data_IF_386071574891
#
_entry.id   IF_386071574891
#
_cell.length_a   1.000
_cell.length_b   1.000
_cell.length_c   1.000
_cell.angle_alpha   90.00
_cell.angle_beta   90.00
_cell.angle_gamma   90.00
#
_symmetry.space_group_name_H-M   'P 1'
#
loop_
_entity.id
_entity.type
_entity.pdbx_description
1 polymer ?
#
# COMPACT_ATOMS: atom_id res chain seq x y z
N UNK A 1 -19.85 4.47 -14.13
CA UNK A 1 -19.78 4.86 -12.80
C UNK A 1 -19.42 6.27 -13.17
N UNK A 2 -20.54 7.31 -12.35
CA UNK A 2 -20.12 9.10 -12.01
C UNK A 2 -18.76 9.09 -10.81
N UNK A 3 -18.71 8.06 -10.31
CA UNK A 3 -18.10 8.27 -9.04
C UNK A 3 -16.41 8.50 -9.07
N UNK A 4 -15.91 9.26 -8.99
CA UNK A 4 -14.34 9.24 -8.94
C UNK A 4 -13.61 9.05 -7.80
N UNK A 5 -12.94 7.63 -8.43
CA UNK A 5 -12.12 6.65 -7.02
C UNK A 5 -10.98 7.01 -6.97
N UNK A 6 -9.96 7.10 -5.93
CA UNK A 6 -8.16 7.27 -5.87
C UNK A 6 -8.23 5.75 -5.46
N UNK A 7 -7.40 5.08 -6.75
CA UNK A 7 -6.73 3.90 -6.48
C UNK A 7 -5.46 3.61 -6.10
N UNK A 8 -4.74 3.32 -5.48
CA UNK A 8 -3.16 3.60 -4.82
C UNK A 8 -2.72 2.37 -4.04
N UNK A 9 -1.53 1.78 -4.30
CA UNK A 9 -0.84 0.86 -4.21
C UNK A 9 -1.13 1.76 -2.13
N UNK A 10 -0.64 2.68 -1.90
CA UNK A 10 -1.23 3.11 -0.50
C UNK A 10 0.41 3.62 0.24
N UNK A 11 1.93 2.63 -0.15
CA UNK A 11 2.91 2.57 0.17
C UNK A 11 3.29 4.20 0.28
N UNK A 12 2.94 5.40 -0.44
CA UNK A 12 2.96 6.87 -0.72
C UNK A 12 2.71 7.49 0.60
N UNK A 13 1.90 6.63 0.88
CA UNK A 13 0.64 7.09 2.19
C UNK A 13 1.63 7.16 3.46
N UNK A 14 1.94 6.64 3.58
CA UNK A 14 2.96 5.74 4.94
C UNK A 14 4.36 7.01 5.30
N UNK A 15 4.24 8.00 5.05
CA UNK A 15 5.56 9.05 5.29
C UNK A 15 5.97 8.99 6.70
N UNK A 16 5.43 8.38 7.48
CA UNK A 16 5.95 8.40 8.89
C UNK A 16 6.69 7.47 8.91
N UNK A 17 6.78 6.61 8.45
CA UNK A 17 7.96 5.24 7.99
C UNK A 17 9.35 5.82 6.84
N UNK A 18 9.77 6.94 7.86
CA UNK A 18 11.09 7.39 7.16
C UNK A 18 11.90 6.55 6.03
N UNK A 19 12.22 5.31 6.96
CA UNK A 19 13.25 4.14 7.04
C UNK A 19 12.96 3.75 5.40
N UNK A 20 11.47 3.01 5.32
CA UNK A 20 10.75 2.40 4.33
C UNK A 20 10.65 3.96 3.11
N UNK A 21 10.46 4.69 3.28
CA UNK A 21 10.37 6.20 1.97
C UNK A 21 12.01 6.49 1.31
N UNK A 22 12.85 6.72 2.67
CA UNK A 22 14.12 6.44 2.07
C UNK A 22 14.82 5.14 1.07
N UNK A 23 14.20 4.01 1.62
CA UNK A 23 14.62 3.06 1.01
C UNK A 23 13.78 3.20 -0.22
N UNK A 24 12.62 3.24 -0.83
CA UNK A 24 11.87 3.37 -1.82
C UNK A 24 11.87 4.20 -2.63
N UNK A 25 12.77 5.30 -2.50
CA UNK A 25 13.37 6.41 -2.94
C UNK A 25 14.52 6.25 -3.45
N UNK A 26 15.16 5.03 -3.11
CA UNK A 26 16.30 4.71 -3.62
C UNK A 26 16.35 3.26 -4.81
N UNK A 27 15.59 2.41 -4.65
CA UNK A 27 14.81 1.55 -5.53
C UNK A 27 14.51 1.51 -6.92
N UNK A 28 13.52 2.86 -6.44
CA UNK A 28 12.45 3.15 -7.88
C UNK A 28 13.59 4.25 -8.81
N UNK A 29 14.84 4.39 -8.51
CA UNK A 29 15.73 4.90 -9.22
C UNK A 29 15.88 3.79 -10.67
N UNK A 30 15.90 4.78 -11.68
CA UNK A 30 15.31 3.82 -12.56
C UNK A 30 17.10 3.36 -13.28
N UNK A 31 18.04 4.18 -12.99
CA UNK A 31 19.27 3.51 -12.96
C UNK A 31 19.71 2.58 -12.18
N UNK A 32 19.96 2.28 -11.20
CA UNK A 32 19.87 1.65 -10.21
C UNK A 32 18.96 0.29 -10.90
N UNK A 33 17.61 -0.01 -10.75
CA UNK A 33 16.54 -0.79 -11.19
C UNK A 33 17.57 -1.68 -13.02
N UNK A 34 18.02 -0.51 -13.77
CA UNK A 34 18.61 -1.37 -14.32
C UNK A 34 20.15 -1.86 -14.57
N UNK A 35 20.64 -1.67 -13.47
CA UNK A 35 22.02 -1.90 -13.37
C UNK A 35 21.32 -3.33 -12.13
N UNK A 36 20.48 -3.74 -11.56
CA UNK A 36 19.97 -5.02 -10.96
C UNK A 36 19.51 -5.77 -12.16
N UNK A 37 18.91 -5.32 -12.56
CA UNK A 37 18.62 -6.00 -13.92
C UNK A 37 19.47 -6.89 -14.98
N UNK A 38 20.63 -6.06 -14.91
CA UNK A 38 21.95 -6.80 -15.72
C UNK A 38 22.54 -7.73 -14.77
N UNK A 39 22.23 -8.02 -13.28
CA UNK A 39 22.64 -8.87 -12.37
C UNK A 39 21.99 -10.32 -13.18
N UNK A 40 22.82 -11.30 -12.77
CA UNK A 40 22.71 -12.38 -13.16
C UNK A 40 21.47 -13.26 -12.11
N UNK A 41 20.20 -13.54 -12.63
CA UNK A 41 19.28 -14.25 -11.65
C UNK A 41 19.75 -14.52 -10.22
N UNK A 42 20.53 -15.34 -10.32
CA UNK A 42 20.66 -16.02 -8.50
C UNK A 42 21.10 -14.74 -8.18
N UNK A 43 21.76 -13.58 -8.22
CA UNK A 43 22.22 -12.48 -7.42
C UNK A 43 21.04 -12.10 -6.76
N UNK A 44 20.06 -11.82 -8.24
CA UNK A 44 18.91 -11.18 -7.76
C UNK A 44 18.05 -11.82 -6.99
N UNK A 45 18.09 -12.48 -6.69
CA UNK A 45 17.34 -13.56 -5.83
C UNK A 45 17.68 -13.64 -4.62
N UNK A 46 19.19 -13.86 -4.39
CA UNK A 46 19.99 -13.73 -3.38
C UNK A 46 19.65 -12.16 -2.62
N UNK A 47 19.83 -11.07 -3.37
CA UNK A 47 19.75 -9.84 -3.11
C UNK A 47 17.80 -9.36 -2.66
N UNK A 48 17.37 -9.69 -3.56
CA UNK A 48 15.78 -9.82 -2.58
C UNK A 48 15.86 -10.93 -1.34
N UNK A 49 16.12 -11.76 -1.50
CA UNK A 49 16.04 -12.51 -0.01
C UNK A 49 16.64 -11.90 0.98
N UNK A 50 17.21 -11.09 1.33
CA UNK A 50 18.16 -10.20 2.09
C UNK A 50 17.53 -9.12 2.56
N UNK A 51 17.20 -7.94 1.16
CA UNK A 51 15.97 -7.49 1.63
C UNK A 51 14.95 -7.59 2.22
N UNK A 52 14.31 -9.03 1.75
CA UNK A 52 12.49 -9.28 2.86
C UNK A 52 13.18 -9.38 4.25
N UNK A 53 14.31 -10.43 4.09
CA UNK A 53 14.47 -10.86 5.69
C UNK A 53 14.93 -9.58 6.47
N UNK A 54 15.50 -8.08 6.20
CA UNK A 54 16.21 -7.24 6.83
C UNK A 54 14.21 -6.47 6.97
N UNK A 55 13.29 -6.20 6.31
CA UNK A 55 12.25 -5.99 6.16
C UNK A 55 11.34 -6.83 7.17
N UNK A 56 11.16 -7.71 7.42
CA UNK A 56 10.74 -8.60 8.14
C UNK A 56 11.02 -8.05 9.38
N UNK A 57 12.71 -8.14 9.78
CA UNK A 57 13.46 -8.04 10.98
C UNK A 57 12.47 -5.98 11.41
N UNK A 58 12.72 -5.48 10.37
CA UNK A 58 12.32 -3.94 10.64
C UNK A 58 10.71 -4.00 11.06
N UNK A 59 9.86 -4.48 10.15
CA UNK A 59 8.43 -4.73 10.63
C UNK A 59 8.07 -4.85 12.15
N UNK A 60 8.86 -5.98 12.89
CA UNK A 60 8.43 -6.24 13.85
C UNK A 60 9.18 -5.06 14.96
N UNK A 61 10.32 -4.28 14.98
CA UNK A 61 10.42 -3.65 15.64
C UNK A 61 9.95 -2.01 15.79
N UNK A 62 8.94 -1.55 14.71
CA UNK A 62 8.30 -0.83 14.65
C UNK A 62 6.72 -0.74 15.12
N UNK A 63 6.16 0.84 15.68
CA UNK A 63 5.10 0.48 15.77
C UNK A 63 4.15 0.32 14.86
N UNK A 64 2.97 -0.33 15.02
CA UNK A 64 1.94 0.00 14.17
C UNK A 64 1.37 0.70 13.41
N UNK A 65 1.65 2.13 14.13
CA UNK A 65 1.04 3.17 13.71
C UNK A 65 2.33 3.93 12.26
N UNK A 66 3.50 3.64 13.06
CA UNK A 66 4.33 4.18 11.88
C UNK A 66 4.21 3.53 10.44
N UNK A 67 4.07 2.41 10.61
CA UNK A 67 3.72 1.84 9.19
C UNK A 67 2.35 2.04 9.01
N UNK A 68 1.08 2.85 9.55
CA UNK A 68 0.00 2.85 8.70
C UNK A 68 0.02 3.72 7.95
N UNK A 69 -0.70 4.59 6.85
CA UNK A 69 -0.67 5.93 6.24
C UNK A 69 -1.20 7.03 7.24
N UNK A 70 -0.07 7.99 6.99
CA UNK A 70 -0.70 9.35 7.57
C UNK A 70 -1.80 9.93 7.50
N UNK A 71 -2.88 10.21 8.52
CA UNK A 71 -4.20 10.78 8.52
C UNK A 71 -4.20 11.63 7.22
N UNK A 72 -3.36 12.57 7.60
CA UNK A 72 -3.63 13.99 7.50
C UNK A 72 -2.74 14.46 6.00
N UNK A 73 -1.52 13.42 5.87
CA UNK A 73 -1.50 13.58 4.39
C UNK A 73 -2.51 12.50 3.65
N UNK A 74 -3.10 11.68 3.65
CA UNK A 74 -4.03 10.96 3.18
C UNK A 74 -5.57 11.69 2.66
N UNK A 75 -5.88 12.68 3.63
CA UNK A 75 -7.02 13.36 3.26
C UNK A 75 -6.12 14.78 2.44
N UNK A 76 -5.13 15.39 2.59
CA UNK A 76 -4.52 15.90 1.55
C UNK A 76 -4.61 15.65 0.16
N UNK A 77 -4.12 14.66 0.09
CA UNK A 77 -4.32 13.53 -1.25
C UNK A 77 -6.09 13.35 -2.00
N UNK A 78 -6.73 12.80 -0.87
CA UNK A 78 -8.02 12.42 -1.23
C UNK A 78 -8.82 13.97 -1.90
N UNK A 79 -8.13 14.96 -1.00
CA UNK A 79 -8.66 16.64 -1.47
C UNK A 79 -8.00 16.66 -3.05
N UNK A 80 -6.97 16.60 -2.97
CA UNK A 80 -6.08 16.98 -4.44
C UNK A 80 -6.63 16.82 -5.35
N UNK A 81 -7.17 15.16 -5.16
CA UNK A 81 -7.51 14.45 -6.68
C UNK A 81 -9.32 14.72 -6.65
N UNK A 82 -9.81 15.74 -5.68
CA UNK A 82 -10.77 15.86 -5.62
C UNK A 82 -11.84 14.49 -5.52
N UNK A 83 -11.49 13.45 -4.82
CA UNK A 83 -12.33 12.15 -4.91
C UNK A 83 -13.02 12.09 -3.16
N UNK A 84 -13.98 11.37 -3.33
CA UNK A 84 -14.56 10.87 -1.81
C UNK A 84 -14.26 9.75 -1.31
N UNK A 85 -13.46 8.38 -2.34
CA UNK A 85 -13.48 7.33 -2.04
C UNK A 85 -11.85 6.77 -2.53
N UNK A 86 -11.09 6.39 -1.99
CA UNK A 86 -9.52 5.63 -1.92
C UNK A 86 -10.05 4.55 -1.25
N UNK A 87 -9.16 3.61 -2.53
CA UNK A 87 -8.85 2.12 -1.93
C UNK A 87 -7.31 2.11 -2.08
N UNK A 88 -6.63 1.31 -0.74
CA UNK A 88 -5.43 1.09 -1.01
C UNK A 88 -5.06 -0.16 -0.13
N UNK A 89 -3.91 -0.81 -0.85
CA UNK A 89 -3.27 -2.06 -0.29
C UNK A 89 -2.37 -1.63 1.26
N UNK A 90 -0.82 -2.28 0.65
CA UNK A 90 0.17 -1.78 1.37
C UNK A 90 0.43 -2.52 3.02
N UNK A 91 -0.85 -1.86 3.73
CA UNK A 91 -0.84 -2.08 4.94
C UNK A 91 -1.42 -3.75 5.43
N UNK A 92 -2.14 -4.44 4.37
CA UNK A 92 -3.09 -5.05 4.82
C UNK A 92 -3.73 -4.97 5.42
N UNK A 93 -4.59 -4.17 6.35
CA UNK A 93 -5.10 -3.96 7.09
C UNK A 93 -6.72 -3.82 6.73
N UNK A 94 -7.36 -5.04 6.80
CA UNK A 94 -8.77 -5.05 5.43
C UNK A 94 -9.56 -4.52 6.70
N UNK A 95 -10.05 -3.00 6.24
CA UNK A 95 -11.27 -2.58 6.83
C UNK A 95 -11.80 -0.90 5.70
N UNK A 96 -12.97 -0.79 6.33
CA UNK A 96 -13.81 0.53 5.77
C UNK A 96 -13.56 1.16 6.74
N UNK A 97 -12.81 2.49 6.84
CA UNK A 97 -12.60 3.67 7.57
C UNK A 97 -13.82 4.64 6.78
N UNK A 98 -14.84 4.92 7.56
CA UNK A 98 -15.25 6.63 6.99
C UNK A 98 -14.28 7.54 8.05
N UNK A 99 -13.84 8.55 7.24
CA UNK A 99 -13.16 9.86 7.80
C UNK A 99 -14.57 10.89 7.48
N UNK A 100 -13.92 12.05 7.85
CA UNK A 100 -14.34 13.58 7.72
C UNK A 100 -14.27 13.60 6.11
N UNK A 101 -15.77 13.59 5.12
CA UNK A 101 -15.60 14.32 3.98
C UNK A 101 -14.99 13.12 2.87
N UNK A 102 -14.58 11.72 3.49
CA UNK A 102 -13.88 10.33 2.69
C UNK A 102 -14.95 9.34 2.86
N UNK A 103 -14.46 8.28 2.59
CA UNK A 103 -13.96 7.10 2.32
C UNK A 103 -12.92 6.27 1.99
N UNK A 104 -12.11 5.56 3.40
CA UNK A 104 -10.87 5.07 2.73
C UNK A 104 -10.84 3.48 3.11
N UNK A 105 -11.19 2.78 2.02
CA UNK A 105 -10.77 1.55 2.19
C UNK A 105 -9.37 0.44 1.81
N UNK A 106 -8.91 -0.15 2.52
CA UNK A 106 -7.86 -1.09 2.72
C UNK A 106 -8.01 -2.35 2.25
N UNK A 107 -7.25 -2.98 1.64
CA UNK A 107 -7.22 -4.23 0.99
C UNK A 107 -6.18 -5.14 2.06
N UNK A 108 -6.56 -5.97 2.56
CA UNK A 108 -6.04 -7.27 2.95
C UNK A 108 -4.92 -7.57 2.34
N UNK A 109 -4.29 -9.02 2.37
CA UNK A 109 -3.76 -9.65 1.66
C UNK A 109 -4.00 -11.09 1.19
N UNK A 110 -3.30 -11.42 0.02
CA UNK A 110 -3.68 -12.74 -0.34
C UNK A 110 -2.64 -13.84 0.32
N UNK A 111 -3.57 -15.00 0.63
CA UNK A 111 -2.65 -16.24 0.90
C UNK A 111 -2.84 -17.10 0.44
N UNK A 112 -2.62 -18.44 1.26
CA UNK A 112 -3.04 -19.61 0.54
C UNK A 112 -4.72 -20.25 0.82
N UNK A 113 -5.20 -19.86 1.62
CA UNK A 113 -6.98 -20.31 1.56
C UNK A 113 -7.32 -18.90 2.04
N UNK A 114 -6.97 -17.51 1.54
CA UNK A 114 -7.71 -16.13 2.08
C UNK A 114 -7.70 -15.60 1.14
N UNK A 115 -8.40 -14.71 0.37
CA UNK A 115 -8.59 -13.37 -0.41
C UNK A 115 -9.28 -12.17 -0.04
N UNK A 116 -8.23 -11.49 0.03
CA UNK A 116 -9.32 -10.04 0.25
C UNK A 116 -9.99 -9.50 -0.94
N UNK A 117 -11.41 -9.86 -0.94
CA UNK A 117 -11.84 -8.97 -2.50
C UNK A 117 -13.28 -8.07 -2.26
N UNK A 118 -12.54 -6.76 -2.28
CA UNK A 118 -13.49 -5.70 -2.42
C UNK A 118 -14.62 -6.03 -3.53
N UNK A 119 -15.68 -6.19 -3.25
CA UNK A 119 -16.85 -6.15 -4.04
C UNK A 119 -17.59 -4.60 -3.97
N UNK A 120 -17.80 -3.89 -5.29
CA UNK A 120 -18.75 -2.57 -5.54
C UNK A 120 -19.24 -2.94 -6.52
N UNK A 121 -20.62 -2.59 -6.49
CA UNK A 121 -22.49 -2.55 -7.28
C UNK A 121 -22.25 -1.51 -8.07
N UNK A 122 -23.23 -2.12 -9.36
CA UNK A 122 -23.54 -0.51 -10.06
C UNK A 122 -24.03 0.52 -9.34
N UNK A 123 -25.01 0.37 -7.86
CA UNK A 123 -25.11 1.39 -7.68
C UNK A 123 -23.91 2.33 -6.67
N UNK A 124 -23.01 1.77 -6.42
CA UNK A 124 -21.53 2.28 -5.59
C UNK A 124 -21.78 1.49 -4.55
N UNK A 125 -22.89 0.93 -3.38
CA UNK A 125 -22.40 0.01 -2.77
C UNK A 125 -21.12 -1.43 -2.98
N UNK A 126 -20.20 -1.04 -1.43
CA UNK A 126 -19.16 -1.73 -1.52
C UNK A 126 -19.37 -2.32 -0.17
N UNK A 127 -18.58 -3.47 -0.47
CA UNK A 127 -18.17 -4.51 0.86
C UNK A 127 -17.03 -5.51 0.29
N UNK A 128 -16.55 -6.19 1.64
CA UNK A 128 -15.98 -7.53 1.32
C UNK A 128 -16.50 -8.57 1.08
N UNK A 129 -16.21 -9.27 -0.12
CA UNK A 129 -16.99 -10.79 0.09
C UNK A 129 -16.27 -11.75 1.21
N UNK A 130 -16.94 -12.06 2.21
CA UNK A 130 -16.79 -13.41 2.84
C UNK A 130 -16.67 -14.07 2.33
N UNK A 131 -15.49 -15.22 2.62
CA UNK A 131 -15.66 -16.85 2.26
C UNK A 131 -15.70 -17.48 3.36
#
# INVERSE_FOLDING_TARGET
YDKKILLCHGDTLCIDDEAYQQFRRRVHQKWLQRLFLCLPLKVRVKIAEKIRAKSNQDKQAKSQEIMDVNQAFTAEKVQEFGVNLLIHGHTHREAIHQQEGFTRIVLGDWRKNYASILKMDESGEFGFIKD
#
